data_IF_663484969129
#
_entry.id   IF_663484969129
#
_cell.length_a   1.000
_cell.length_b   1.000
_cell.length_c   1.000
_cell.angle_alpha   90.00
_cell.angle_beta   90.00
_cell.angle_gamma   90.00
#
_symmetry.space_group_name_H-M   'P 1'
#
loop_
_entity.id
_entity.type
_entity.pdbx_description
1 polymer ?
#
# COMPACT_ATOMS: atom_id res chain seq x y z
N UNK A 1 -14.43 37.37 44.86
CA UNK A 1 -13.57 37.23 43.79
C UNK A 1 -13.90 35.81 43.76
N UNK A 2 -15.07 35.02 42.56
CA UNK A 2 -15.47 33.94 42.87
C UNK A 2 -14.63 33.12 41.80
N UNK A 3 -13.78 32.60 42.11
CA UNK A 3 -13.07 31.19 41.33
C UNK A 3 -14.34 30.26 40.69
N UNK A 4 -14.65 30.41 39.52
CA UNK A 4 -15.79 29.64 38.49
C UNK A 4 -14.91 28.36 38.33
N UNK A 5 -16.10 27.43 38.95
CA UNK A 5 -16.07 25.79 39.02
C UNK A 5 -15.43 25.63 37.54
N UNK A 6 -13.61 25.66 37.15
CA UNK A 6 -13.55 25.20 36.25
C UNK A 6 -13.30 23.63 36.32
N UNK A 7 -14.56 22.75 35.66
CA UNK A 7 -14.68 21.52 36.35
C UNK A 7 -13.24 20.80 35.03
N UNK A 8 -12.42 20.11 35.41
CA UNK A 8 -11.30 20.02 35.01
C UNK A 8 -11.14 18.69 33.96
N UNK A 9 -12.78 17.39 34.14
CA UNK A 9 -12.73 16.82 33.27
C UNK A 9 -13.37 17.06 32.15
N UNK A 10 -13.84 19.04 31.79
CA UNK A 10 -14.38 18.99 30.66
C UNK A 10 -13.45 19.70 29.53
N UNK A 11 -12.88 19.68 30.24
CA UNK A 11 -11.23 19.70 29.27
C UNK A 11 -10.97 18.19 28.95
N UNK A 12 -11.17 17.34 29.36
CA UNK A 12 -10.02 15.77 29.01
C UNK A 12 -11.49 15.58 28.04
N UNK A 13 -12.93 15.52 27.78
CA UNK A 13 -13.64 15.41 27.02
C UNK A 13 -13.02 16.44 25.23
N UNK A 14 -12.79 17.15 25.62
CA UNK A 14 -11.91 17.57 24.16
C UNK A 14 -10.77 17.22 23.59
N UNK A 15 -9.95 17.14 24.47
CA UNK A 15 -9.06 16.19 24.18
C UNK A 15 -9.26 15.12 23.64
N UNK A 16 -9.85 13.74 23.78
CA UNK A 16 -10.18 12.99 23.68
C UNK A 16 -11.29 12.90 22.40
N UNK A 17 -11.65 14.31 21.94
CA UNK A 17 -12.63 13.95 20.56
C UNK A 17 -11.08 14.38 19.62
N UNK A 18 -10.64 15.53 20.22
CA UNK A 18 -9.12 15.83 19.19
C UNK A 18 -8.02 14.51 19.04
N UNK A 19 -8.27 13.97 20.12
CA UNK A 19 -6.89 12.78 20.12
C UNK A 19 -7.60 11.53 18.85
N UNK A 20 -9.12 11.59 18.75
CA UNK A 20 -9.62 10.54 18.35
C UNK A 20 -9.82 11.46 16.53
N UNK A 21 -10.29 12.31 16.76
CA UNK A 21 -10.01 12.82 15.13
C UNK A 21 -8.60 12.87 14.88
N UNK A 22 -7.88 13.45 14.98
CA UNK A 22 -6.00 13.33 14.58
C UNK A 22 -5.56 11.20 14.45
N UNK A 23 -6.52 10.53 15.08
CA UNK A 23 -6.47 9.23 15.01
C UNK A 23 -7.12 8.53 13.54
N UNK A 24 -8.30 8.67 13.51
CA UNK A 24 -9.17 8.78 12.18
C UNK A 24 -8.25 9.29 10.92
N UNK A 25 -7.99 10.27 11.10
CA UNK A 25 -7.31 11.15 10.31
C UNK A 25 -6.06 10.62 9.85
N UNK A 26 -5.19 10.80 10.99
CA UNK A 26 -4.30 9.60 10.62
C UNK A 26 -4.06 7.95 9.92
N UNK A 27 -4.88 7.51 10.66
CA UNK A 27 -5.04 5.69 10.07
C UNK A 27 -5.59 6.12 8.44
N UNK A 28 -6.50 7.31 8.14
CA UNK A 28 -6.74 7.56 6.50
C UNK A 28 -5.92 8.03 6.13
N UNK A 29 -5.30 8.96 6.73
CA UNK A 29 -3.54 9.31 5.34
C UNK A 29 -2.81 7.86 5.38
N UNK A 30 -2.57 6.66 6.16
CA UNK A 30 -2.16 5.43 6.38
C UNK A 30 -2.71 4.70 5.50
N UNK A 31 -3.50 4.23 5.58
CA UNK A 31 -4.52 3.28 4.48
C UNK A 31 -5.09 3.70 3.05
N UNK A 32 -4.76 5.12 2.68
CA UNK A 32 -5.30 5.24 1.57
C UNK A 32 -4.65 5.30 0.71
N UNK A 33 -3.28 5.28 0.43
CA UNK A 33 -2.02 5.09 -0.44
C UNK A 33 -2.17 3.88 -0.62
N UNK A 34 -1.93 3.10 0.36
CA UNK A 34 -1.87 1.18 0.32
C UNK A 34 -2.90 0.71 -0.42
N UNK A 35 -4.32 1.37 -0.12
CA UNK A 35 -5.44 1.06 -1.07
C UNK A 35 -5.60 1.07 -2.27
N UNK A 36 -5.01 2.13 -2.36
CA UNK A 36 -4.77 3.10 -4.07
C UNK A 36 -3.63 2.06 -4.60
N UNK A 37 -2.71 2.13 -3.78
CA UNK A 37 -1.84 1.02 -4.85
C UNK A 37 -2.35 -0.98 -5.33
N UNK A 38 -3.00 -1.10 -3.80
CA UNK A 38 -3.87 -2.52 -3.91
C UNK A 38 -4.94 -2.57 -5.23
N UNK A 39 -5.23 -1.64 -5.18
CA UNK A 39 -6.41 -1.33 -6.01
C UNK A 39 -5.30 -1.29 -7.56
N UNK A 40 -4.83 -0.31 -7.96
CA UNK A 40 -4.34 -0.37 -9.19
C UNK A 40 -3.42 -1.74 -9.48
N UNK A 41 -2.68 -2.33 -8.37
CA UNK A 41 -2.50 -3.50 -8.80
C UNK A 41 -3.54 -4.65 -9.54
N UNK A 42 -4.72 -4.29 -8.76
CA UNK A 42 -6.10 -5.66 -9.06
C UNK A 42 -6.34 -4.92 -10.52
N UNK A 43 -6.35 -3.66 -10.96
CA UNK A 43 -6.97 -3.29 -12.28
C UNK A 43 -5.67 -3.80 -13.35
N UNK A 44 -4.67 -4.07 -12.93
CA UNK A 44 -3.54 -4.22 -14.21
C UNK A 44 -4.02 -5.70 -14.14
N UNK A 45 -3.83 -6.29 -13.69
CA UNK A 45 -4.12 -8.03 -13.10
C UNK A 45 -5.26 -7.84 -14.32
N UNK A 46 -6.39 -7.06 -13.72
CA UNK A 46 -7.74 -7.61 -14.98
C UNK A 46 -7.46 -7.23 -16.45
N UNK A 47 -6.33 -6.22 -16.62
CA UNK A 47 -6.47 -5.01 -17.49
C UNK A 47 -5.19 -6.71 -18.90
N UNK A 48 -4.09 -7.49 -17.74
CA UNK A 48 -3.44 -8.44 -18.61
C UNK A 48 -4.08 -9.60 -19.16
N UNK A 49 -5.22 -10.01 -17.90
CA UNK A 49 -6.24 -11.22 -18.15
C UNK A 49 -7.32 -10.98 -19.43
N UNK A 50 -7.81 -9.26 -19.06
CA UNK A 50 -8.71 -9.08 -20.56
C UNK A 50 -8.09 -9.53 -21.36
N UNK A 51 -6.75 -8.56 -22.48
CA UNK A 51 -5.99 -9.17 -22.88
C UNK A 51 -5.63 -10.17 -23.41
N UNK A 52 -5.69 -11.26 -22.43
CA UNK A 52 -5.06 -12.76 -22.84
C UNK A 52 -6.47 -13.75 -23.30
N UNK A 53 -7.59 -13.32 -22.69
CA UNK A 53 -8.41 -13.98 -23.05
C UNK A 53 -9.31 -13.02 -24.32
N UNK A 54 -8.80 -12.25 -24.64
CA UNK A 54 -9.48 -11.74 -25.87
C UNK A 54 -8.25 -12.46 -27.18
N UNK A 55 -7.17 -12.37 -26.64
CA UNK A 55 -6.22 -12.93 -27.82
C UNK A 55 -6.51 -13.45 -28.92
N UNK A 56 -7.34 -14.70 -29.26
CA UNK A 56 -7.15 -15.57 -30.05
C UNK A 56 -8.33 -14.98 -31.02
N UNK A 57 -8.99 -13.58 -30.76
CA UNK A 57 -10.22 -13.48 -31.70
C UNK A 57 -9.52 -11.47 -32.34
N UNK A 58 -8.07 -11.30 -31.92
CA UNK A 58 -7.48 -10.38 -31.79
C UNK A 58 -6.72 -10.27 -33.81
N UNK A 59 -6.59 -9.15 -34.15
CA UNK A 59 -5.62 -9.11 -35.27
C UNK A 59 -4.59 -8.62 -34.36
N UNK A 60 -3.30 -9.23 -35.44
CA UNK A 60 -2.12 -9.03 -34.57
C UNK A 60 -1.23 -7.96 -34.36
N UNK A 61 -1.71 -6.64 -35.52
CA UNK A 61 -1.80 -5.53 -35.53
C UNK A 61 -2.31 -4.71 -33.84
N UNK A 62 -3.69 -4.85 -33.67
CA UNK A 62 -3.92 -4.74 -32.41
C UNK A 62 -3.47 -5.22 -31.39
N UNK A 63 -3.61 -6.13 -31.53
CA UNK A 63 -2.71 -6.81 -30.16
C UNK A 63 -1.64 -6.14 -29.77
N UNK A 64 -0.61 -6.21 -31.23
CA UNK A 64 0.48 -5.33 -30.29
C UNK A 64 0.31 -3.87 -30.16
N UNK A 65 -0.59 -3.16 -30.67
CA UNK A 65 -1.06 -1.83 -30.00
C UNK A 65 -1.33 -2.00 -28.53
N UNK A 66 -2.07 -2.97 -28.25
CA UNK A 66 -3.15 -2.87 -26.98
C UNK A 66 -1.67 -3.19 -25.91
N UNK A 67 -1.19 -4.51 -26.19
CA UNK A 67 0.05 -4.91 -25.47
C UNK A 67 1.05 -3.32 -25.14
N UNK A 68 1.09 -2.62 -25.89
CA UNK A 68 1.91 -1.51 -26.02
C UNK A 68 1.63 -0.64 -24.96
N UNK A 69 0.63 -0.51 -25.11
CA UNK A 69 0.01 0.46 -23.80
C UNK A 69 -0.26 0.28 -22.41
N UNK A 70 -0.08 -1.30 -22.46
CA UNK A 70 -0.61 -1.67 -21.43
C UNK A 70 0.48 -1.83 -20.62
N UNK A 71 1.69 -2.11 -21.17
CA UNK A 71 3.20 -2.06 -20.75
C UNK A 71 3.84 -0.53 -20.85
N UNK A 72 3.36 0.58 -21.14
CA UNK A 72 3.06 1.95 -20.92
C UNK A 72 2.66 2.17 -19.50
N UNK A 73 1.32 1.56 -19.39
CA UNK A 73 1.08 1.52 -18.04
C UNK A 73 1.18 1.41 -17.20
N UNK A 74 1.85 0.05 -17.06
CA UNK A 74 2.73 -0.62 -15.94
C UNK A 74 3.72 0.01 -15.55
N UNK A 75 4.74 0.55 -16.73
CA UNK A 75 5.79 1.68 -16.59
C UNK A 75 5.47 3.05 -15.81
N UNK A 76 4.44 3.37 -16.00
CA UNK A 76 3.82 4.78 -15.30
C UNK A 76 3.27 4.19 -14.01
N UNK A 77 3.04 3.27 -13.36
CA UNK A 77 2.45 2.96 -12.43
C UNK A 77 3.22 2.77 -11.72
N UNK A 78 4.77 2.13 -12.38
CA UNK A 78 6.01 2.21 -11.60
C UNK A 78 6.46 3.09 -11.17
N UNK A 79 6.52 4.30 -12.08
CA UNK A 79 7.20 5.49 -11.46
C UNK A 79 6.67 5.70 -10.43
N UNK A 80 5.36 5.69 -10.77
CA UNK A 80 4.27 6.60 -9.99
C UNK A 80 4.77 6.17 -8.23
N UNK A 81 4.16 5.05 -7.98
CA UNK A 81 4.14 3.67 -7.01
C UNK A 81 6.07 3.39 -6.30
N UNK A 82 6.85 3.79 -7.02
CA UNK A 82 8.18 3.61 -6.36
C UNK A 82 8.66 4.82 -5.46
N UNK A 83 8.57 5.73 -5.41
CA UNK A 83 8.89 6.81 -4.92
C UNK A 83 7.74 6.84 -3.36
N UNK A 84 5.94 6.33 -3.21
CA UNK A 84 5.37 6.57 -2.84
C UNK A 84 5.67 5.37 -1.90
N UNK A 85 6.04 4.01 -2.45
CA UNK A 85 6.29 2.87 -1.66
C UNK A 85 7.99 3.28 -0.65
N UNK A 86 8.75 3.57 -1.15
CA UNK A 86 10.22 4.17 -0.37
C UNK A 86 9.79 5.06 0.45
N UNK A 87 8.72 5.77 0.18
CA UNK A 87 8.36 6.95 1.62
C UNK A 87 7.69 5.84 2.92
N UNK A 88 6.48 5.02 2.19
CA UNK A 88 5.83 4.35 3.07
C UNK A 88 6.42 3.40 3.94
N UNK A 89 7.53 2.51 3.06
CA UNK A 89 8.67 2.02 3.64
C UNK A 89 9.37 2.23 4.86
N UNK A 90 9.83 3.22 4.35
CA UNK A 90 11.18 4.17 5.37
C UNK A 90 10.18 4.80 6.64
N UNK A 91 9.18 5.51 6.52
CA UNK A 91 7.99 5.77 7.46
C UNK A 91 7.56 4.96 8.76
N UNK A 92 7.51 3.70 7.66
CA UNK A 92 7.10 2.46 8.32
C UNK A 92 7.96 2.01 9.56
N UNK A 93 9.47 2.12 8.88
CA UNK A 93 10.58 1.06 9.69
C UNK A 93 10.81 2.35 11.09
N UNK A 94 11.08 3.66 10.54
CA UNK A 94 10.95 4.38 11.03
C UNK A 94 9.82 4.34 12.74
N UNK A 95 8.67 4.53 12.28
CA UNK A 95 7.51 4.00 13.17
C UNK A 95 7.94 2.86 14.07
N UNK A 96 8.33 1.95 13.45
CA UNK A 96 8.79 0.45 14.57
C UNK A 96 9.60 0.60 15.47
N UNK A 97 11.00 1.38 15.26
CA UNK A 97 11.90 1.68 15.86
C UNK A 97 11.38 2.69 16.67
N UNK A 98 10.51 3.72 16.24
CA UNK A 98 10.24 4.50 17.43
C UNK A 98 9.05 3.91 18.66
N UNK A 99 8.41 2.90 18.13
CA UNK A 99 7.35 2.10 18.98
C UNK A 99 8.28 1.79 19.78
N UNK A 100 9.35 0.55 19.29
CA UNK A 100 10.29 -0.54 20.12
C UNK A 100 10.99 0.58 21.30
N UNK A 101 11.35 1.24 21.22
CA UNK A 101 12.15 2.88 21.99
C UNK A 101 11.30 3.23 22.68
N UNK A 102 10.01 3.31 22.71
CA UNK A 102 8.88 3.44 23.27
C UNK A 102 8.30 2.52 24.34
N UNK A 103 8.10 1.59 23.82
CA UNK A 103 8.28 -0.05 24.61
C UNK A 103 8.94 -0.16 25.93
N UNK A 104 10.47 0.17 25.53
CA UNK A 104 11.56 -0.09 26.23
C UNK A 104 11.75 0.72 27.62
N UNK A 105 11.27 2.04 26.73
CA UNK A 105 11.50 2.81 28.52
C UNK A 105 10.20 3.27 28.63
N UNK A 106 8.90 2.61 28.41
CA UNK A 106 7.38 3.11 29.64
C UNK A 106 7.35 1.77 30.12
N UNK A 107 7.90 0.17 29.49
CA UNK A 107 8.50 -0.69 30.71
C UNK A 107 8.35 -0.33 31.92
N UNK A 108 9.27 0.60 32.06
CA UNK A 108 9.55 1.38 33.66
C UNK A 108 8.59 1.71 34.51
N UNK A 109 7.16 2.45 33.88
CA UNK A 109 6.70 3.26 34.19
C UNK A 109 5.01 2.45 34.50
N UNK A 110 5.24 1.07 34.45
CA UNK A 110 3.83 0.44 34.59
C UNK A 110 2.94 -0.10 33.46
N UNK A 111 2.44 1.04 32.85
CA UNK A 111 1.37 1.26 32.04
C UNK A 111 1.48 -0.10 31.04
N UNK A 112 0.38 -1.01 31.22
CA UNK A 112 -0.07 -1.77 30.55
C UNK A 112 -0.83 -1.54 29.30
N UNK A 113 -1.64 -0.15 29.50
CA UNK A 113 -2.61 0.01 28.48
C UNK A 113 -1.81 0.82 27.25
N UNK A 114 -0.95 1.37 27.39
CA UNK A 114 0.24 2.06 26.55
C UNK A 114 1.25 0.78 25.82
N UNK A 115 1.08 -0.14 26.68
CA UNK A 115 2.58 -1.06 25.55
C UNK A 115 1.11 -1.94 25.15
N UNK A 116 -0.16 -1.89 25.34
CA UNK A 116 -0.72 -3.02 24.32
C UNK A 116 -0.87 -2.01 23.42
N UNK A 117 -1.34 -0.73 23.18
CA UNK A 117 -1.50 0.41 22.33
C UNK A 117 -0.27 0.32 21.15
N UNK A 118 0.76 0.04 21.79
CA UNK A 118 1.90 0.38 20.88
C UNK A 118 2.14 -0.63 20.43
N UNK A 119 2.01 -1.74 20.81
CA UNK A 119 2.01 -3.36 20.30
C UNK A 119 1.37 -3.55 19.53
N UNK A 120 -0.42 -3.17 19.31
CA UNK A 120 -1.22 -3.03 18.82
C UNK A 120 -0.63 -2.14 17.49
N UNK A 121 0.32 -1.15 17.24
CA UNK A 121 0.40 -0.09 16.26
C UNK A 121 1.32 -0.93 15.41
N UNK A 122 2.24 -1.73 15.82
CA UNK A 122 3.41 -2.07 15.64
C UNK A 122 3.06 -3.12 14.40
N UNK A 123 1.98 -4.06 15.26
CA UNK A 123 1.42 -5.43 14.76
C UNK A 123 0.50 -4.72 13.11
N UNK A 124 0.03 -3.64 13.51
CA UNK A 124 -0.96 -3.10 12.07
C UNK A 124 -0.02 -2.72 11.18
N UNK A 125 1.08 -1.91 12.06
CA UNK A 125 2.51 -1.47 10.63
C UNK A 125 3.23 -3.05 9.85
N UNK A 126 3.13 -3.50 10.90
CA UNK A 126 3.66 -4.86 9.98
C UNK A 126 2.70 -5.67 9.15
N UNK A 127 1.21 -5.87 9.05
CA UNK A 127 0.79 -6.61 8.50
C UNK A 127 0.11 -5.76 7.27
N UNK A 128 0.54 -4.18 7.31
CA UNK A 128 0.19 -2.96 6.31
C UNK A 128 1.37 -3.40 5.62
N UNK A 129 2.63 -3.57 5.67
CA UNK A 129 4.18 -3.77 4.89
C UNK A 129 4.08 -5.09 4.11
N UNK A 130 3.32 -6.25 4.84
CA UNK A 130 3.24 -7.47 4.15
C UNK A 130 2.08 -7.63 3.08
N UNK A 131 1.20 -7.22 3.30
CA UNK A 131 0.34 -6.77 2.34
C UNK A 131 0.57 -6.30 0.79
N UNK A 132 1.37 -4.97 1.28
CA UNK A 132 2.23 -3.95 0.05
C UNK A 132 3.13 -4.90 -0.62
N UNK A 133 4.13 -6.13 0.17
CA UNK A 133 5.46 -6.94 -0.54
C UNK A 133 4.84 -7.79 -1.09
N UNK A 134 3.10 -8.58 -0.72
CA UNK A 134 2.51 -9.87 -1.28
C UNK A 134 1.98 -9.19 -2.22
N UNK A 135 1.21 -7.71 -2.87
CA UNK A 135 0.35 -7.38 -3.75
C UNK A 135 1.91 -6.81 -4.77
N UNK A 136 2.69 -6.38 -4.14
CA UNK A 136 3.54 -5.89 -5.15
C UNK A 136 4.39 -7.17 -5.83
N UNK A 137 4.80 -8.18 -5.22
CA UNK A 137 5.06 -9.71 -5.38
C UNK A 137 4.68 -10.45 -6.71
N UNK A 138 3.17 -10.22 -6.54
CA UNK A 138 2.12 -10.95 -7.14
C UNK A 138 1.89 -10.45 -8.49
N UNK A 139 2.06 -8.74 -8.58
CA UNK A 139 2.16 -8.30 -9.97
C UNK A 139 3.56 -8.44 -10.73
N UNK A 140 4.51 -7.97 -10.11
CA UNK A 140 5.64 -8.30 -10.82
C UNK A 140 5.80 -10.03 -11.65
N UNK A 141 5.77 -11.02 -10.60
CA UNK A 141 5.20 -12.18 -10.57
C UNK A 141 5.10 -12.51 -12.17
N UNK A 142 3.38 -11.76 -11.90
CA UNK A 142 2.32 -12.36 -13.32
C UNK A 142 2.63 -11.26 -14.42
N UNK A 143 2.76 -10.19 -14.52
CA UNK A 143 3.44 -8.84 -15.39
C UNK A 143 4.98 -9.84 -15.95
N UNK A 144 5.79 -10.29 -15.12
CA UNK A 144 7.29 -11.26 -15.87
C UNK A 144 6.95 -12.04 -16.72
N UNK A 145 6.21 -13.26 -16.07
CA UNK A 145 5.74 -14.29 -16.60
C UNK A 145 4.73 -13.93 -18.31
N UNK A 146 4.10 -13.19 -18.28
CA UNK A 146 3.62 -12.82 -19.12
C UNK A 146 4.15 -12.25 -19.99
N UNK A 147 4.86 -10.96 -20.13
CA UNK A 147 5.65 -10.19 -20.94
C UNK A 147 6.84 -11.29 -21.52
N UNK A 148 7.45 -12.12 -21.03
CA UNK A 148 7.95 -13.13 -20.94
C UNK A 148 7.26 -14.46 -22.17
N UNK A 149 5.91 -14.78 -22.23
CA UNK A 149 5.27 -15.24 -23.10
C UNK A 149 4.97 -14.59 -24.13
N UNK A 150 4.88 -13.45 -24.13
CA UNK A 150 3.95 -12.72 -25.16
C UNK A 150 5.44 -12.38 -26.35
N UNK A 151 6.64 -11.72 -26.21
CA UNK A 151 7.66 -11.87 -26.03
C UNK A 151 8.27 -13.00 -27.51
N UNK A 152 8.19 -14.32 -26.73
CA UNK A 152 7.88 -15.60 -27.34
C UNK A 152 7.23 -16.01 -28.30
N UNK A 153 6.04 -15.93 -27.76
CA UNK A 153 4.79 -15.51 -29.02
C UNK A 153 4.97 -14.38 -29.98
N UNK A 154 5.64 -13.54 -30.54
CA UNK A 154 5.86 -12.71 -31.29
C UNK A 154 6.99 -12.83 -32.13
N UNK A 155 8.43 -13.28 -31.36
CA UNK A 155 8.96 -13.81 -32.38
C UNK A 155 9.23 -14.92 -32.78
N UNK A 156 7.91 -16.12 -32.36
CA UNK A 156 7.61 -17.29 -32.84
C UNK A 156 6.94 -16.83 -34.19
N UNK A 157 6.38 -16.21 -34.16
CA UNK A 157 5.04 -15.78 -35.50
C UNK A 157 6.31 -14.91 -36.34
N UNK A 158 6.78 -13.86 -36.08
CA UNK A 158 8.35 -13.47 -36.50
C UNK A 158 9.30 -14.36 -37.64
N UNK A 159 9.13 -15.05 -37.29
CA UNK A 159 10.07 -16.47 -37.62
C UNK A 159 9.42 -17.35 -38.68
N UNK A 160 8.24 -17.00 -38.63
CA UNK A 160 7.42 -17.34 -40.31
C UNK A 160 6.95 -16.66 -40.65
N UNK A 161 7.31 -15.52 -40.76
CA UNK A 161 7.07 -15.32 -42.02
C UNK A 161 8.51 -13.93 -42.89
#
# INVERSE_FOLDING_TARGET
MSFGNYKPWQAWYGFRVVGLLILILGCGFWLLPVIFFCMSCLVIEILFDDLYANMPAMEMTELKARHQRLCEVVELADCMFSHLLIVIVGLSIALICFYFYHIVNFVQIGSYISIFVTSFWILSTMVLLAVIMVFGSRVNEKVSNRIGASTNMIKMVGDLY
#
